data_IF_431875391897
#
_entry.id   IF_431875391897
#
_cell.length_a   1.000
_cell.length_b   1.000
_cell.length_c   1.000
_cell.angle_alpha   90.00
_cell.angle_beta   90.00
_cell.angle_gamma   90.00
#
_symmetry.space_group_name_H-M   'P 1'
#
loop_
_entity.id
_entity.type
_entity.pdbx_description
1 polymer ?
#
# COMPACT_ATOMS: atom_id res chain seq x y z
N UNK A 1 -42.46 -15.14 34.64
CA UNK A 1 -41.24 -15.20 34.42
C UNK A 1 -40.52 -14.06 33.57
N UNK A 2 -39.69 -13.51 33.98
CA UNK A 2 -38.76 -12.56 33.37
C UNK A 2 -37.80 -13.24 32.58
N UNK A 3 -38.21 -13.25 30.99
CA UNK A 3 -37.09 -13.71 30.59
C UNK A 3 -35.52 -12.71 30.45
N UNK A 4 -34.55 -12.49 31.03
CA UNK A 4 -33.28 -11.50 31.14
C UNK A 4 -32.92 -12.06 29.77
N UNK A 5 -33.10 -10.80 29.02
CA UNK A 5 -32.56 -10.60 27.58
C UNK A 5 -31.04 -10.43 28.18
N UNK A 6 -30.01 -11.52 27.47
CA UNK A 6 -28.40 -11.09 28.24
C UNK A 6 -28.30 -10.57 26.87
N UNK A 7 -28.10 -8.94 26.71
CA UNK A 7 -27.43 -8.43 26.25
C UNK A 7 -26.20 -8.56 26.28
N UNK A 8 -25.97 -8.88 24.70
CA UNK A 8 -24.18 -8.66 24.32
C UNK A 8 -24.45 -7.32 24.46
N UNK A 9 -22.57 -7.02 25.02
CA UNK A 9 -22.78 -5.62 24.47
C UNK A 9 -22.45 -5.64 22.99
N UNK A 10 -23.00 -4.68 22.45
CA UNK A 10 -22.84 -4.10 21.36
C UNK A 10 -20.89 -4.25 20.88
N UNK A 11 -20.60 -5.13 19.67
CA UNK A 11 -19.54 -4.70 19.53
C UNK A 11 -19.19 -3.43 18.62
N UNK A 12 -17.59 -2.44 18.94
CA UNK A 12 -17.77 -1.34 18.77
C UNK A 12 -17.50 -1.07 17.22
N UNK A 13 -17.52 -2.06 16.73
CA UNK A 13 -17.71 -1.66 14.56
C UNK A 13 -18.94 -2.49 14.32
N UNK A 14 -19.94 -2.74 15.32
CA UNK A 14 -20.98 -2.82 14.51
C UNK A 14 -21.62 -2.60 13.27
N UNK A 15 -21.87 -2.67 12.11
CA UNK A 15 -22.06 -1.68 11.10
C UNK A 15 -21.10 -0.88 10.37
N UNK A 16 -20.02 -1.00 10.76
CA UNK A 16 -18.93 -0.63 9.38
C UNK A 16 -18.59 -1.82 8.24
N UNK A 17 -18.46 -1.90 7.23
CA UNK A 17 -18.47 -2.33 6.49
C UNK A 17 -16.83 -1.84 5.50
N UNK A 18 -16.04 -2.48 6.02
CA UNK A 18 -14.39 -1.70 5.96
C UNK A 18 -13.38 -1.88 4.56
N UNK A 19 -13.21 -1.31 3.94
CA UNK A 19 -12.21 -1.32 2.68
C UNK A 19 -10.54 -1.54 3.47
N UNK A 20 -10.41 -3.01 3.49
CA UNK A 20 -8.85 -3.04 3.76
C UNK A 20 -7.89 -3.01 2.48
N UNK A 21 -6.89 -2.01 2.43
CA UNK A 21 -6.74 -2.29 0.84
C UNK A 21 -5.18 -2.99 0.64
N UNK A 22 -4.81 -3.39 1.76
CA UNK A 22 -3.05 -4.37 1.18
C UNK A 22 -4.24 -5.96 1.60
N UNK A 23 -3.54 -6.66 0.85
CA UNK A 23 -3.86 -8.34 0.80
C UNK A 23 -2.33 -9.19 2.18
N UNK A 24 -2.79 -10.46 1.72
CA UNK A 24 -1.66 -11.36 2.23
C UNK A 24 -1.57 -11.27 3.89
N UNK A 25 -0.70 -11.71 4.16
CA UNK A 25 -1.09 -11.37 6.37
C UNK A 25 -1.31 -10.85 6.87
N UNK A 26 -0.74 -9.77 6.06
CA UNK A 26 -1.14 -8.02 6.83
C UNK A 26 -2.96 -7.52 6.84
N UNK A 27 -3.17 -8.36 5.46
CA UNK A 27 -4.66 -7.47 4.95
C UNK A 27 -5.47 -8.87 6.30
N UNK A 28 -4.93 -10.15 6.49
CA UNK A 28 -5.70 -11.23 6.98
C UNK A 28 -5.65 -10.50 8.48
N UNK A 29 -4.42 -10.13 9.04
CA UNK A 29 -4.78 -10.10 10.12
C UNK A 29 -5.43 -8.77 10.59
N UNK A 30 -5.68 -7.53 10.15
CA UNK A 30 -6.56 -6.25 10.14
C UNK A 30 -8.09 -6.83 10.34
N UNK A 31 -8.17 -7.50 8.70
CA UNK A 31 -9.53 -8.05 8.97
C UNK A 31 -9.64 -9.09 9.87
N UNK A 32 -8.98 -10.01 10.88
CA UNK A 32 -9.36 -10.35 11.46
C UNK A 32 -9.82 -9.14 13.11
N UNK A 33 -9.33 -8.69 13.31
CA UNK A 33 -8.73 -7.57 14.21
C UNK A 33 -10.54 -6.92 14.42
N UNK A 34 -10.81 -6.36 13.08
CA UNK A 34 -11.98 -6.04 12.54
C UNK A 34 -13.21 -6.94 12.53
N UNK A 35 -13.45 -7.84 11.97
CA UNK A 35 -14.18 -8.82 12.29
C UNK A 35 -13.96 -9.62 14.33
N UNK A 36 -13.31 -9.16 15.10
CA UNK A 36 -13.38 -9.09 16.32
C UNK A 36 -14.14 -8.44 17.33
N UNK A 37 -14.15 -6.96 16.50
CA UNK A 37 -14.64 -6.03 16.86
C UNK A 37 -16.29 -5.89 16.52
N UNK A 38 -16.65 -6.47 15.34
CA UNK A 38 -17.79 -6.29 14.85
C UNK A 38 -18.32 -5.73 13.09
N UNK A 39 -17.40 -5.60 12.91
CA UNK A 39 -17.31 -4.98 11.47
C UNK A 39 -17.43 -6.14 10.29
N UNK A 40 -17.20 -5.51 9.19
CA UNK A 40 -17.30 -6.40 7.89
C UNK A 40 -15.96 -6.08 7.04
N UNK A 41 -14.79 -6.90 7.59
CA UNK A 41 -13.19 -6.28 6.20
C UNK A 41 -14.00 -6.63 5.12
N UNK A 42 -13.51 -6.02 3.67
CA UNK A 42 -13.41 -6.28 2.64
C UNK A 42 -12.16 -5.88 2.09
N UNK A 43 -11.59 -6.99 2.17
CA UNK A 43 -9.53 -6.95 1.73
C UNK A 43 -9.89 -6.79 0.24
N UNK A 44 -9.05 -5.98 -0.17
CA UNK A 44 -8.73 -5.34 -1.59
C UNK A 44 -7.72 -4.60 -1.69
N UNK A 45 -6.93 -5.57 -2.23
CA UNK A 45 -5.35 -4.82 -2.36
C UNK A 45 -5.59 -4.39 -3.46
N UNK A 46 -5.42 -2.69 -3.25
CA UNK A 46 -5.12 -1.85 -3.82
C UNK A 46 -3.85 -1.29 -4.93
N UNK A 47 -2.54 -2.03 -3.79
CA UNK A 47 -1.21 -1.50 -3.88
C UNK A 47 -0.62 -3.16 -3.95
N UNK A 48 0.44 -3.24 -4.81
CA UNK A 48 1.46 -4.53 -4.95
C UNK A 48 2.66 -3.59 -4.93
N UNK A 49 3.84 -4.86 -5.20
CA UNK A 49 5.29 -4.78 -5.26
C UNK A 49 5.30 -5.03 -6.96
N UNK A 50 6.40 -4.51 -7.35
CA UNK A 50 6.74 -5.16 -9.03
C UNK A 50 8.32 -4.64 -9.02
N UNK A 51 9.18 -5.34 -9.88
CA UNK A 51 10.58 -5.07 -10.13
C UNK A 51 11.19 -3.86 -10.32
N UNK A 52 12.15 -3.21 -10.21
CA UNK A 52 12.44 -1.95 -10.96
C UNK A 52 12.50 -2.06 -12.31
N UNK A 53 11.80 -0.76 -12.88
CA UNK A 53 12.22 -0.80 -14.26
C UNK A 53 13.61 -0.99 -14.67
N UNK A 54 14.42 -0.56 -14.24
CA UNK A 54 15.88 -0.39 -13.83
C UNK A 54 16.59 -1.63 -13.95
N UNK A 55 15.98 -3.09 -14.05
CA UNK A 55 16.85 -4.10 -13.74
C UNK A 55 18.04 -4.32 -13.84
N UNK A 56 18.46 -3.84 -15.19
CA UNK A 56 20.00 -3.74 -15.35
C UNK A 56 21.00 -3.29 -14.44
N UNK A 57 20.25 -2.25 -13.82
CA UNK A 57 21.81 -1.63 -12.36
C UNK A 57 21.20 -2.62 -10.99
N UNK A 58 19.99 -3.11 -11.21
CA UNK A 58 19.71 -3.96 -9.74
C UNK A 58 20.86 -4.98 -10.03
N UNK A 59 20.41 -6.03 -10.96
CA UNK A 59 21.59 -7.12 -11.31
C UNK A 59 23.35 -7.26 -11.48
N UNK A 60 23.56 -5.42 -11.76
CA UNK A 60 24.70 -5.26 -11.93
C UNK A 60 25.56 -4.97 -10.61
N UNK A 61 24.45 -4.45 -9.41
CA UNK A 61 24.74 -4.37 -7.98
C UNK A 61 24.63 -5.63 -7.20
N UNK A 62 24.04 -6.02 -7.34
CA UNK A 62 23.34 -7.74 -6.60
C UNK A 62 25.24 -8.41 -7.08
N UNK A 63 25.54 -8.51 -8.37
CA UNK A 63 26.58 -9.31 -9.11
C UNK A 63 27.92 -8.68 -8.16
N UNK A 64 28.26 -7.15 -7.88
CA UNK A 64 28.96 -6.54 -7.22
C UNK A 64 29.14 -7.04 -5.75
N UNK A 65 27.84 -7.05 -5.32
CA UNK A 65 27.56 -7.92 -4.09
C UNK A 65 27.97 -9.27 -3.92
N UNK A 66 27.81 -9.72 -4.89
CA UNK A 66 28.35 -11.44 -4.97
C UNK A 66 29.64 -11.68 -5.00
N UNK A 67 30.34 -10.78 -5.87
CA UNK A 67 31.95 -10.45 -5.84
C UNK A 67 32.26 -10.09 -4.27
N UNK A 68 31.39 -9.52 -3.46
CA UNK A 68 32.05 -8.99 -1.91
C UNK A 68 32.97 -7.84 -2.06
N UNK A 69 32.29 -6.24 -3.01
CA UNK A 69 32.39 -5.44 -3.24
C UNK A 69 32.46 -4.68 -2.29
N UNK A 70 30.93 -5.04 -1.37
CA UNK A 70 30.31 -4.04 -0.27
C UNK A 70 30.45 -4.57 0.86
N UNK A 71 30.64 -3.66 2.12
CA UNK A 71 30.99 -4.19 3.44
C UNK A 71 30.08 -4.20 4.12
N UNK A 72 29.08 -3.66 3.49
CA UNK A 72 27.23 -3.29 4.39
C UNK A 72 26.34 -3.86 2.49
N UNK A 73 25.09 -4.53 3.18
CA UNK A 73 23.64 -4.38 2.84
C UNK A 73 22.61 -4.00 3.13
N UNK A 74 22.02 -2.77 3.07
CA UNK A 74 21.41 -2.20 3.91
C UNK A 74 19.61 -2.17 3.19
N UNK A 75 18.63 -2.81 4.26
CA UNK A 75 17.10 -3.49 3.84
C UNK A 75 16.15 -2.79 4.70
N UNK A 76 15.60 -2.07 3.77
CA UNK A 76 14.54 -1.24 4.37
C UNK A 76 12.69 -1.81 5.02
N UNK A 77 13.10 -2.71 3.84
CA UNK A 77 11.56 -3.46 3.70
C UNK A 77 11.73 -4.80 3.64
N UNK A 78 10.25 -5.93 4.06
CA UNK A 78 10.48 -7.15 3.63
C UNK A 78 10.32 -7.10 2.39
N UNK A 79 9.66 -6.67 1.26
CA UNK A 79 9.87 -6.66 0.60
C UNK A 79 10.97 -6.83 -0.42
N UNK A 80 11.99 -5.97 -0.25
CA UNK A 80 12.94 -6.09 -0.58
C UNK A 80 13.85 -7.36 -0.36
N UNK A 81 13.09 -8.43 0.24
CA UNK A 81 13.59 -9.81 0.55
C UNK A 81 13.27 -10.78 -0.56
N UNK A 82 12.10 -10.99 -0.76
CA UNK A 82 11.51 -10.93 -1.84
C UNK A 82 12.21 -10.58 -3.29
N UNK A 83 12.84 -9.55 -3.55
CA UNK A 83 13.46 -9.39 -4.80
C UNK A 83 14.74 -10.10 -4.28
N UNK A 84 15.62 -10.13 -3.59
CA UNK A 84 16.65 -10.54 -3.35
C UNK A 84 16.62 -12.40 -3.26
N UNK A 85 15.37 -12.97 -3.07
CA UNK A 85 15.16 -14.09 -3.15
C UNK A 85 14.88 -14.54 -4.35
N UNK A 86 14.06 -13.58 -5.66
CA UNK A 86 13.64 -13.81 -6.82
C UNK A 86 15.15 -13.56 -7.86
N UNK A 87 16.18 -12.91 -7.17
CA UNK A 87 17.32 -13.35 -8.13
C UNK A 87 18.14 -13.13 -7.69
N UNK A 88 18.05 -14.66 -6.75
CA UNK A 88 18.96 -16.00 -6.14
C UNK A 88 20.20 -15.23 -5.68
N UNK A 89 20.17 -13.89 -4.62
CA UNK A 89 21.01 -12.56 -4.46
C UNK A 89 22.18 -13.73 -3.69
N UNK A 90 23.41 -13.42 -3.66
CA UNK A 90 24.15 -14.12 -3.19
C UNK A 90 25.37 -12.89 -2.39
N UNK A 91 25.05 -13.39 -0.97
CA UNK A 91 25.63 -12.55 -0.45
C UNK A 91 26.99 -12.87 0.60
N UNK A 92 27.97 -12.52 0.61
CA UNK A 92 29.30 -12.97 1.38
C UNK A 92 29.22 -12.89 2.58
N UNK A 93 29.62 -13.74 3.32
CA UNK A 93 29.55 -14.10 4.51
C UNK A 93 30.33 -12.40 5.80
N UNK A 94 31.57 -12.03 4.73
CA UNK A 94 32.09 -10.79 5.23
C UNK A 94 30.87 -10.10 5.30
N UNK A 95 29.96 -9.60 3.84
CA UNK A 95 29.24 -8.24 3.65
C UNK A 95 27.91 -8.66 4.74
N UNK A 96 27.79 -7.60 5.96
CA UNK A 96 27.16 -7.16 7.01
C UNK A 96 26.13 -6.63 6.44
N UNK A 97 25.03 -7.38 6.97
CA UNK A 97 23.02 -6.94 6.55
C UNK A 97 22.66 -6.24 7.98
N UNK A 98 22.29 -4.79 7.25
CA UNK A 98 21.37 -4.27 8.31
C UNK A 98 19.80 -4.14 7.77
N UNK A 99 18.93 -4.35 8.93
CA UNK A 99 17.82 -4.34 8.21
C UNK A 99 16.95 -2.90 9.08
N UNK A 100 16.20 -2.42 8.50
CA UNK A 100 15.32 -1.47 9.24
C UNK A 100 14.59 -1.50 10.62
N UNK A 101 13.85 -3.16 10.76
CA UNK A 101 13.37 -3.26 11.80
C UNK A 101 13.07 -4.91 12.05
N UNK A 102 12.20 -5.25 12.99
CA UNK A 102 12.49 -6.78 13.29
C UNK A 102 11.41 -7.48 12.20
N UNK A 103 10.37 -7.03 11.83
CA UNK A 103 9.72 -7.39 10.55
C UNK A 103 10.74 -8.07 8.92
N UNK A 104 11.66 -7.03 8.98
CA UNK A 104 13.03 -6.91 7.62
C UNK A 104 13.46 -7.64 8.25
N UNK A 105 14.09 -8.05 9.51
CA UNK A 105 15.34 -8.69 10.30
C UNK A 105 14.57 -10.19 10.01
N UNK A 106 13.45 -10.90 10.63
CA UNK A 106 12.74 -11.69 10.44
C UNK A 106 12.37 -12.29 9.12
N UNK A 107 12.05 -11.55 7.98
CA UNK A 107 11.98 -11.65 6.78
C UNK A 107 13.40 -12.64 6.47
N UNK A 108 14.78 -11.73 6.15
CA UNK A 108 15.99 -11.96 6.20
C UNK A 108 15.85 -13.17 6.28
N UNK A 109 15.79 -13.56 8.33
CA UNK A 109 16.21 -14.87 8.60
C UNK A 109 15.57 -15.77 8.03
N UNK A 110 14.38 -15.95 7.61
CA UNK A 110 13.67 -16.68 6.98
C UNK A 110 14.22 -17.38 5.64
N UNK A 111 14.70 -16.51 4.96
CA UNK A 111 15.62 -16.76 3.87
C UNK A 111 17.38 -17.36 3.89
N UNK A 112 17.27 -17.38 4.95
CA UNK A 112 18.55 -17.40 5.50
C UNK A 112 19.66 -16.58 5.64
N UNK A 113 19.36 -15.48 5.31
CA UNK A 113 20.40 -14.59 5.61
C UNK A 113 20.17 -14.00 7.12
N UNK A 114 21.97 -14.52 7.80
CA UNK A 114 21.63 -13.47 8.85
C UNK A 114 21.64 -11.86 8.86
N UNK A 115 21.31 -11.35 10.06
CA UNK A 115 20.99 -10.16 10.00
C UNK A 115 21.92 -9.57 10.94
N UNK A 116 22.83 -8.96 10.98
CA UNK A 116 24.21 -8.13 11.90
C UNK A 116 23.60 -6.81 12.71
N UNK A 117 22.61 -6.57 11.96
CA UNK A 117 22.16 -4.72 12.44
C UNK A 117 20.27 -4.83 12.50
N UNK A 118 20.10 -4.30 13.62
CA UNK A 118 18.47 -4.03 13.67
C UNK A 118 18.85 -2.81 14.58
N UNK A 119 18.00 -1.72 14.71
CA UNK A 119 18.13 -0.47 14.88
C UNK A 119 17.55 -0.66 16.53
N UNK A 120 17.63 -0.22 17.72
CA UNK A 120 17.78 -1.50 18.68
C UNK A 120 16.18 0.20 19.38
N UNK A 121 15.93 1.46 19.34
CA UNK A 121 14.72 2.38 19.51
C UNK A 121 14.32 2.67 18.38
N UNK A 122 14.88 2.88 17.08
CA UNK A 122 14.29 3.95 16.13
C UNK A 122 14.07 3.42 15.01
N UNK A 123 13.09 2.78 14.77
CA UNK A 123 13.25 1.70 13.45
C UNK A 123 13.17 2.54 12.18
N UNK A 124 13.89 3.67 11.65
CA UNK A 124 13.33 4.49 10.61
C UNK A 124 14.54 4.33 9.94
N UNK A 125 15.02 4.52 8.61
CA UNK A 125 15.71 5.51 7.81
C UNK A 125 16.79 5.67 8.71
N UNK A 126 16.36 6.94 9.38
CA UNK A 126 17.52 7.75 10.14
C UNK A 126 17.99 7.21 11.03
N UNK A 127 17.23 6.33 12.39
CA UNK A 127 17.50 5.59 13.28
C UNK A 127 18.59 4.53 12.89
N UNK A 128 18.50 3.28 11.57
CA UNK A 128 19.62 3.01 10.83
C UNK A 128 20.43 3.56 10.54
N UNK A 129 20.71 4.89 10.06
CA UNK A 129 21.73 5.60 9.60
C UNK A 129 23.01 5.69 10.95
N UNK A 130 22.23 6.45 12.10
CA UNK A 130 23.02 7.05 13.38
C UNK A 130 23.46 5.57 13.90
N UNK A 131 22.77 4.85 13.89
CA UNK A 131 23.42 3.52 14.43
C UNK A 131 24.62 2.89 14.16
N UNK A 132 24.15 2.47 12.70
CA UNK A 132 25.59 2.50 11.27
C UNK A 132 26.59 3.20 11.75
N UNK A 133 26.85 4.90 11.51
CA UNK A 133 27.42 5.65 11.73
C UNK A 133 28.08 5.46 13.12
N UNK A 134 27.54 5.16 13.86
CA UNK A 134 28.17 4.89 15.44
C UNK A 134 29.13 3.72 15.39
N UNK A 135 29.07 2.73 14.78
CA UNK A 135 29.57 1.56 14.85
C UNK A 135 30.66 1.30 13.41
N UNK A 136 30.60 2.26 12.50
CA UNK A 136 31.33 2.39 11.62
C UNK A 136 32.17 3.80 11.29
N UNK A 137 33.21 3.99 12.32
CA UNK A 137 33.96 5.43 12.52
C UNK A 137 34.04 5.83 10.91
N UNK A 138 35.24 4.69 10.41
CA UNK A 138 36.04 4.53 8.79
C UNK A 138 34.91 4.31 7.99
N UNK A 139 35.33 4.92 6.74
CA UNK A 139 34.55 4.65 5.39
C UNK A 139 34.32 3.27 5.48
N UNK A 140 33.29 2.96 4.85
CA UNK A 140 32.57 1.45 4.27
C UNK A 140 31.84 1.60 2.51
N UNK A 141 31.95 0.55 2.06
CA UNK A 141 31.51 0.53 1.00
C UNK A 141 29.80 -0.04 1.32
N UNK A 142 28.99 0.53 1.35
CA UNK A 142 27.44 -0.11 1.14
C UNK A 142 26.48 0.16 -0.14
N UNK A 143 26.23 -1.09 0.11
CA UNK A 143 24.47 -1.26 -0.75
C UNK A 143 23.54 -0.54 -0.28
N UNK A 144 22.81 -0.31 -1.18
CA UNK A 144 21.51 0.49 -0.24
C UNK A 144 20.22 -0.02 -1.09
N UNK A 145 19.33 -1.14 -0.83
CA UNK A 145 18.39 -1.40 -1.45
C UNK A 145 16.76 -0.87 -1.10
N UNK A 146 16.41 0.00 -2.12
CA UNK A 146 14.98 0.54 -1.40
C UNK A 146 13.86 0.96 -2.70
N UNK A 147 12.69 0.99 -1.84
CA UNK A 147 11.71 0.95 -2.81
C UNK A 147 11.78 2.51 -3.76
N UNK A 148 11.13 2.33 -5.00
CA UNK A 148 11.52 3.48 -5.76
C UNK A 148 10.62 5.20 -5.19
N UNK A 149 9.65 4.87 -4.06
CA UNK A 149 9.41 6.17 -3.98
C UNK A 149 10.45 6.55 -2.35
N UNK A 150 10.97 5.65 -1.81
CA UNK A 150 11.48 6.00 -0.68
C UNK A 150 12.18 7.05 -0.73
N UNK A 151 12.42 8.28 -0.14
CA UNK A 151 13.39 9.28 0.27
C UNK A 151 14.75 8.79 0.67
N UNK A 152 15.96 9.28 -0.45
CA UNK A 152 16.39 8.79 -0.07
C UNK A 152 17.84 9.30 1.49
N UNK A 153 17.13 9.23 2.92
CA UNK A 153 17.40 9.60 3.98
C UNK A 153 18.52 9.19 4.34
N UNK A 154 18.34 7.71 4.10
CA UNK A 154 19.52 6.57 4.32
C UNK A 154 20.57 6.54 4.11
N UNK A 155 20.57 6.91 2.58
CA UNK A 155 21.70 7.11 1.66
C UNK A 155 22.31 8.38 1.88
N UNK A 156 22.15 9.64 2.40
CA UNK A 156 22.16 10.56 2.69
C UNK A 156 23.03 10.89 3.51
N UNK A 157 22.17 10.19 5.00
CA UNK A 157 22.96 9.89 5.75
C UNK A 157 24.06 9.69 6.03
N UNK A 158 24.64 8.12 5.40
CA UNK A 158 25.60 7.74 5.13
C UNK A 158 26.62 8.34 4.23
N UNK A 159 26.50 8.69 3.15
CA UNK A 159 27.29 10.02 2.19
C UNK A 159 28.31 10.92 3.40
N UNK A 160 27.15 11.55 4.42
CA UNK A 160 27.34 12.37 4.64
C UNK A 160 28.91 12.44 5.99
N UNK A 161 27.96 10.96 6.94
CA UNK A 161 29.11 10.42 7.23
C UNK A 161 30.84 9.86 6.60
N UNK A 162 30.65 9.82 5.29
CA UNK A 162 32.23 9.69 4.84
C UNK A 162 32.06 8.07 3.96
N UNK A 163 30.84 7.45 4.39
CA UNK A 163 30.95 6.45 3.74
C UNK A 163 30.76 6.13 2.04
N UNK A 164 30.43 5.38 1.41
CA UNK A 164 30.78 4.82 0.06
C UNK A 164 29.47 4.52 -0.41
N UNK A 165 28.66 4.89 -0.44
CA UNK A 165 27.23 4.40 -0.68
C UNK A 165 26.51 4.60 -2.41
N UNK A 166 26.58 2.81 -2.26
CA UNK A 166 25.67 2.74 -3.76
C UNK A 166 24.18 2.71 -3.66
N UNK A 167 23.41 3.40 -4.02
CA UNK A 167 21.75 3.30 -3.87
C UNK A 167 21.18 3.09 -5.31
N UNK A 168 20.23 1.43 -4.94
CA UNK A 168 19.90 1.07 -5.89
C UNK A 168 18.36 1.01 -5.48
N UNK A 169 17.32 1.24 -6.55
CA UNK A 169 16.23 0.86 -6.53
C UNK A 169 15.62 -0.94 -6.90
N UNK A 170 15.27 -1.32 -5.88
CA UNK A 170 14.81 -2.93 -6.10
C UNK A 170 13.68 -3.40 -6.74
N UNK A 171 12.42 -2.35 -5.91
CA UNK A 171 11.40 -2.41 -6.92
C UNK A 171 10.45 -1.32 -6.81
N UNK A 172 9.15 -1.49 -7.27
CA UNK A 172 8.31 -0.14 -7.29
C UNK A 172 7.05 -0.65 -6.51
N UNK A 173 6.30 0.57 -6.45
CA UNK A 173 4.85 -0.01 -5.76
C UNK A 173 3.97 0.29 -7.51
N UNK A 174 3.10 -0.66 -7.20
CA UNK A 174 2.03 -0.49 -8.78
C UNK A 174 0.64 -0.67 -7.94
N UNK A 175 0.02 -0.13 -8.77
CA UNK A 175 -1.56 -0.02 -8.75
C UNK A 175 -2.16 -1.54 -9.16
N UNK A 176 -3.12 -2.06 -8.48
CA UNK A 176 -3.62 -3.60 -8.18
C UNK A 176 -5.31 -2.74 -8.77
N UNK A 177 -5.82 -3.14 -9.64
CA UNK A 177 -7.22 -2.79 -10.19
C UNK A 177 -8.15 -3.72 -9.20
N UNK A 178 -8.97 -2.51 -8.39
CA UNK A 178 -10.12 -3.02 -7.35
C UNK A 178 -11.24 -3.61 -8.47
N UNK A 179 -11.68 -5.26 -7.84
CA UNK A 179 -12.48 -5.93 -8.28
C UNK A 179 -14.08 -4.90 -8.82
N UNK A 180 -14.71 -5.04 -9.64
CA UNK A 180 -16.18 -4.45 -9.76
C UNK A 180 -16.83 -4.07 -9.02
N UNK A 181 -16.80 -5.45 -8.08
CA UNK A 181 -18.23 -5.21 -7.37
C UNK A 181 -17.74 -4.71 -5.75
N UNK A 182 -15.98 -4.19 -5.54
CA UNK A 182 -15.87 -3.60 -4.47
C UNK A 182 -15.95 -1.63 -4.93
N UNK A 183 -15.35 -1.86 -6.28
CA UNK A 183 -15.81 -0.23 -7.07
C UNK A 183 -17.16 -0.11 -6.79
N UNK A 184 -18.04 -1.12 -6.88
CA UNK A 184 -19.98 -0.73 -7.39
C UNK A 184 -20.08 -0.67 -5.58
N UNK A 185 -19.61 -1.21 -4.51
CA UNK A 185 -20.09 -1.17 -2.41
C UNK A 185 -18.87 0.58 -2.39
N UNK A 186 -18.05 0.96 -2.52
CA UNK A 186 -17.38 2.14 -2.42
C UNK A 186 -18.69 3.10 -3.12
N UNK A 187 -18.85 3.01 -4.26
CA UNK A 187 -19.78 3.94 -4.69
C UNK A 187 -21.42 4.44 -4.59
N UNK A 188 -21.62 3.04 -4.25
CA UNK A 188 -22.95 3.45 -3.65
C UNK A 188 -23.14 3.54 -2.07
N UNK A 189 -21.55 3.59 -1.29
CA UNK A 189 -21.54 3.73 0.13
C UNK A 189 -21.81 2.35 0.95
N UNK A 190 -21.87 1.34 0.13
CA UNK A 190 -22.15 -0.19 1.32
C UNK A 190 -20.65 -0.78 1.42
N UNK A 191 -19.97 0.35 1.15
CA UNK A 191 -18.21 0.08 1.71
C UNK A 191 -18.66 1.71 2.35
N UNK A 192 -18.46 1.28 3.77
CA UNK A 192 -18.60 2.99 4.33
C UNK A 192 -17.58 3.41 5.25
N UNK A 193 -16.26 2.28 5.31
CA UNK A 193 -15.32 3.20 6.15
C UNK A 193 -13.97 2.72 4.46
N UNK A 194 -13.12 3.31 4.56
CA UNK A 194 -11.70 2.63 3.56
C UNK A 194 -10.67 3.34 5.02
N UNK A 195 -9.40 2.40 4.68
CA UNK A 195 -8.59 2.27 5.42
C UNK A 195 -7.47 3.20 4.47
N UNK A 196 -6.56 4.29 4.71
CA UNK A 196 -5.75 4.79 3.87
C UNK A 196 -4.22 4.56 4.78
N UNK A 197 -3.33 3.60 4.65
CA UNK A 197 -2.04 3.12 5.29
C UNK A 197 -0.84 3.91 4.60
N UNK A 198 -0.63 4.77 3.70
CA UNK A 198 0.45 5.10 3.05
C UNK A 198 -0.40 6.16 1.84
N UNK A 199 0.99 7.13 1.54
CA UNK A 199 0.60 8.23 0.28
C UNK A 199 0.56 7.34 -0.39
N UNK A 200 0.83 6.06 -1.18
CA UNK A 200 0.67 4.90 -2.00
C UNK A 200 -0.62 4.87 -2.29
N UNK A 201 -1.39 4.20 -1.09
CA UNK A 201 -2.60 3.74 -1.09
C UNK A 201 -3.56 5.24 -1.44
N UNK A 202 -3.33 6.28 -1.06
CA UNK A 202 -4.26 7.09 -0.80
C UNK A 202 -4.44 7.33 -2.33
N UNK A 203 -2.77 7.51 -3.26
CA UNK A 203 -2.87 7.92 -4.42
C UNK A 203 -3.81 6.79 -5.58
N UNK A 204 -3.72 5.21 -5.03
CA UNK A 204 -4.96 3.96 -5.36
C UNK A 204 -5.82 4.32 -4.93
N UNK A 205 -6.53 4.67 -3.96
CA UNK A 205 -7.88 5.21 -3.69
C UNK A 205 -8.53 6.16 -4.39
N UNK A 206 -8.03 7.39 -4.83
CA UNK A 206 -8.17 8.44 -5.25
C UNK A 206 -7.97 8.46 -7.09
N UNK A 207 -6.96 7.63 -7.53
CA UNK A 207 -7.24 6.98 -8.81
C UNK A 207 -8.43 5.89 -9.36
N UNK A 208 -8.89 5.19 -8.55
CA UNK A 208 -9.62 3.45 -8.59
C UNK A 208 -11.25 3.90 -8.01
N UNK A 209 -11.24 4.73 -7.26
CA UNK A 209 -12.24 5.40 -7.02
C UNK A 209 -12.91 7.14 -7.09
N UNK A 210 -13.15 7.43 -8.33
CA UNK A 210 -13.31 8.92 -8.77
C UNK A 210 -14.55 9.51 -8.21
N UNK A 211 -15.33 8.49 -7.50
CA UNK A 211 -16.73 8.65 -6.86
C UNK A 211 -16.75 7.72 -5.45
N UNK A 212 -16.50 8.32 -4.56
CA UNK A 212 -16.53 7.89 -3.29
C UNK A 212 -17.86 8.55 -2.19
N UNK A 213 -18.98 7.48 -2.08
CA UNK A 213 -20.40 8.01 -1.14
C UNK A 213 -19.89 8.92 -0.12
N UNK A 214 -20.43 10.25 -0.04
CA UNK A 214 -20.49 11.16 0.94
C UNK A 214 -20.68 10.31 2.70
N UNK A 215 -21.11 9.17 2.15
CA UNK A 215 -21.12 8.51 3.76
C UNK A 215 -20.30 7.76 4.08
N UNK A 216 -19.16 8.00 3.28
CA UNK A 216 -18.06 6.37 3.93
C UNK A 216 -17.00 7.21 4.34
N UNK A 217 -16.32 6.56 5.48
CA UNK A 217 -15.56 7.50 6.34
C UNK A 217 -14.31 7.23 5.42
N UNK A 218 -13.20 8.39 5.40
CA UNK A 218 -12.00 7.63 4.82
C UNK A 218 -10.76 8.01 6.69
N UNK A 219 -10.02 7.00 6.48
CA UNK A 219 -9.02 6.90 7.82
C UNK A 219 -7.93 6.70 7.36
N UNK A 220 -6.84 7.66 7.86
CA UNK A 220 -5.41 7.70 7.32
C UNK A 220 -4.68 7.19 8.61
N UNK A 221 -3.61 6.52 8.58
CA UNK A 221 -2.52 5.98 9.77
C UNK A 221 -1.91 6.75 10.15
N UNK A 222 -2.04 8.08 9.87
CA UNK A 222 -1.13 8.94 10.54
C UNK A 222 -0.91 10.06 9.92
N UNK A 223 -0.57 11.79 10.21
CA UNK A 223 -0.69 12.98 10.02
C UNK A 223 -0.03 13.25 8.76
N UNK A 224 1.58 12.05 8.36
CA UNK A 224 1.82 12.12 6.34
C UNK A 224 1.22 11.56 5.56
N UNK A 225 0.14 10.53 6.10
CA UNK A 225 -0.37 9.86 4.78
C UNK A 225 -1.65 10.81 4.82
N UNK A 226 -2.47 11.63 5.62
CA UNK A 226 -3.19 12.04 5.48
C UNK A 226 -2.62 13.57 4.92
N UNK A 227 -1.65 13.75 5.01
CA UNK A 227 -0.71 15.51 3.86
C UNK A 227 -0.76 14.66 2.75
N UNK A 228 -0.29 13.30 2.35
CA UNK A 228 -0.01 12.86 1.28
C UNK A 228 -1.40 12.99 0.79
N UNK A 229 -2.54 12.36 0.95
CA UNK A 229 -3.91 12.12 0.45
C UNK A 229 -4.62 13.88 -0.08
N UNK A 230 -4.10 14.51 0.89
CA UNK A 230 -4.81 16.15 0.88
C UNK A 230 -3.80 16.66 -0.01
N UNK A 231 -2.82 16.64 -0.56
CA UNK A 231 -2.15 17.14 -1.88
C UNK A 231 -2.75 15.90 -3.27
N UNK A 232 -3.45 15.33 -2.69
CA UNK A 232 -3.96 14.37 -4.40
C UNK A 232 -5.80 14.42 -4.31
N UNK A 233 -6.40 15.60 -2.97
CA UNK A 233 -7.65 16.08 -2.92
C UNK A 233 -8.84 14.65 -3.01
N UNK A 234 -7.99 13.45 -1.99
CA UNK A 234 -8.55 12.83 -1.25
C UNK A 234 -8.74 13.24 -0.01
N UNK A 235 -9.98 13.73 0.34
CA UNK A 235 -10.75 13.59 1.61
C UNK A 235 -10.62 12.42 2.87
N UNK A 236 -9.47 13.00 3.35
CA UNK A 236 -9.45 12.43 5.08
C UNK A 236 -10.39 12.74 6.08
N UNK A 237 -10.89 11.93 6.34
CA UNK A 237 -12.18 11.95 7.68
C UNK A 237 -11.62 12.21 8.91
N UNK A 238 -10.47 10.93 9.00
CA UNK A 238 -10.08 10.58 10.19
C UNK A 238 -8.18 10.33 10.43
N UNK A 239 -7.86 10.83 11.40
CA UNK A 239 -6.20 10.68 11.63
C UNK A 239 -5.73 10.00 12.99
N UNK A 240 -5.41 8.70 12.58
CA UNK A 240 -4.67 7.88 14.12
C UNK A 240 -3.90 8.70 14.52
N UNK A 241 -4.31 8.94 15.85
CA UNK A 241 -2.95 9.53 16.62
C UNK A 241 -1.72 8.77 16.74
N UNK A 242 -1.81 7.82 16.59
CA UNK A 242 -0.64 7.13 16.72
C UNK A 242 -0.40 5.99 15.17
N UNK A 243 0.72 5.96 14.91
CA UNK A 243 1.16 5.41 13.29
C UNK A 243 0.73 3.87 13.57
N UNK A 244 -0.35 3.09 13.93
CA UNK A 244 -0.33 2.09 14.27
C UNK A 244 -1.63 1.01 13.77
N UNK A 245 -2.10 -0.08 13.50
CA UNK A 245 -3.34 -0.89 12.91
C UNK A 245 -4.00 -0.48 13.96
N UNK A 246 -3.83 -1.05 15.09
CA UNK A 246 -5.02 -0.94 16.12
C UNK A 246 -5.47 0.91 16.58
N UNK A 247 -4.54 1.57 16.76
CA UNK A 247 -4.94 3.05 16.47
C UNK A 247 -6.04 3.45 15.24
N UNK A 248 -5.09 3.05 14.29
CA UNK A 248 -6.15 3.54 13.07
C UNK A 248 -8.14 2.97 13.32
N UNK A 249 -7.80 1.33 13.49
CA UNK A 249 -9.14 0.73 13.99
C UNK A 249 -9.60 1.31 15.00
N UNK A 250 -9.16 1.95 16.01
CA UNK A 250 -9.86 2.60 17.19
C UNK A 250 -10.20 3.80 17.12
N UNK A 251 -9.60 4.64 15.86
CA UNK A 251 -10.05 6.26 15.21
C UNK A 251 -11.17 6.11 15.01
N UNK A 252 -11.88 4.81 13.77
CA UNK A 252 -12.95 4.22 13.49
C UNK A 252 -13.90 4.12 14.49
N UNK A 253 -13.82 3.38 15.63
CA UNK A 253 -14.57 3.17 16.78
C UNK A 253 -15.20 4.86 17.04
N UNK A 254 -14.44 5.77 17.23
CA UNK A 254 -14.71 6.97 17.75
C UNK A 254 -15.90 7.69 17.10
N UNK A 255 -15.74 7.30 15.77
CA UNK A 255 -16.88 7.71 14.82
C UNK A 255 -18.52 6.73 14.88
N UNK A 256 -19.48 7.46 14.61
CA UNK A 256 -20.54 6.75 14.70
C UNK A 256 -21.08 5.88 13.23
N UNK A 257 -21.59 5.02 13.09
CA UNK A 257 -21.54 4.63 11.98
C UNK A 257 -22.48 5.25 10.86
N UNK A 258 -22.06 5.55 9.66
CA UNK A 258 -22.89 6.53 8.89
C UNK A 258 -24.13 5.31 8.67
N UNK A 259 -25.14 6.13 8.44
CA UNK A 259 -26.89 5.73 7.54
C UNK A 259 -25.99 5.41 6.75
N UNK A 260 -26.87 4.08 6.50
CA UNK A 260 -26.75 3.37 4.63
C UNK A 260 -27.43 3.95 3.85
N UNK A 261 -27.26 4.24 2.87
CA UNK A 261 -27.75 5.25 1.64
C UNK A 261 -28.64 4.12 1.01
N UNK A 262 -29.99 4.44 0.81
CA UNK A 262 -30.92 3.71 -0.32
C UNK A 262 -29.67 2.51 -1.17
N UNK A 263 -28.96 3.26 -1.94
CA UNK A 263 -28.51 2.08 -3.18
C UNK A 263 -27.29 0.73 -2.24
N UNK A 264 -26.82 1.67 -1.03
CA UNK A 264 -26.03 0.40 -0.20
C UNK A 264 -27.26 -0.85 0.21
N UNK A 265 -28.19 -0.32 0.38
CA UNK A 265 -29.46 -1.52 0.81
C UNK A 265 -30.47 -2.12 -0.01
N UNK A 266 -30.22 -1.58 -1.36
CA UNK A 266 -30.72 -2.22 -2.50
C UNK A 266 -29.88 -3.64 -2.92
N UNK A 267 -30.62 -4.44 -3.29
CA UNK A 267 -30.56 -5.52 -3.75
C UNK A 267 -29.51 -5.68 -4.97
N UNK A 268 -28.35 -5.96 -5.04
CA UNK A 268 -27.39 -5.67 -6.67
C UNK A 268 -28.47 -6.81 -7.53
N UNK A 269 -28.45 -6.22 -8.67
CA UNK A 269 -29.11 -6.56 -9.85
C UNK A 269 -28.27 -7.62 -10.44
N UNK A 270 -28.99 -9.10 -10.34
CA UNK A 270 -27.41 -10.18 -10.28
C UNK A 270 -27.93 -10.39 -12.37
N UNK A 271 -28.17 -9.43 -12.94
CA UNK A 271 -28.03 -9.85 -14.47
C UNK A 271 -26.54 -9.52 -14.82
N UNK A 272 -26.57 -10.17 -16.37
CA UNK A 272 -25.45 -9.97 -16.78
C UNK A 272 -24.51 -8.44 -17.29
N UNK A 273 -23.49 -8.09 -16.83
CA UNK A 273 -22.66 -6.66 -16.77
C UNK A 273 -22.82 -6.42 -18.61
N UNK A 274 -23.89 -5.69 -19.33
CA UNK A 274 -23.56 -5.08 -20.44
C UNK A 274 -22.16 -5.54 -20.72
N UNK A 275 -21.54 -5.88 -21.12
CA UNK A 275 -20.01 -5.96 -22.36
C UNK A 275 -21.13 -4.66 -23.45
N UNK A 276 -20.40 -3.52 -23.26
CA UNK A 276 -19.83 -2.82 -24.25
C UNK A 276 -19.73 -3.60 -25.74
N UNK A 277 -20.27 -3.81 -26.63
CA UNK A 277 -19.57 -4.45 -28.02
C UNK A 277 -18.43 -3.00 -28.19
N UNK A 278 -17.69 -2.55 -27.82
CA UNK A 278 -16.61 -1.95 -28.89
C UNK A 278 -16.24 -2.90 -30.19
N UNK A 279 -17.61 -2.43 -31.20
CA UNK A 279 -16.91 -3.14 -32.78
C UNK A 279 -16.23 -2.26 -33.08
N UNK A 280 -14.94 -3.10 -32.75
CA UNK A 280 -13.39 -2.89 -34.05
C UNK A 280 -13.76 -3.08 -35.35
N UNK A 281 -14.25 -1.88 -36.21
CA UNK A 281 -14.19 -2.09 -37.34
C UNK A 281 -12.60 -3.19 -37.98
N UNK A 282 -13.11 -4.13 -39.30
CA UNK A 282 -12.06 -4.44 -39.39
C UNK A 282 -12.04 -4.21 -40.62
N UNK A 283 -11.75 -2.98 -41.30
CA UNK A 283 -11.26 -2.85 -42.52
C UNK A 283 -10.14 -1.62 -42.97
N UNK A 284 -9.32 -1.31 -43.67
CA UNK A 284 -8.47 -0.96 -43.77
C UNK A 284 -8.33 -0.04 -45.45
N UNK A 285 -8.76 0.78 -45.10
CA UNK A 285 -8.74 1.73 -46.74
C UNK A 285 -9.79 3.01 -46.20
N UNK A 286 -8.84 4.21 -46.70
CA UNK A 286 -10.05 5.75 -46.60
C UNK A 286 -10.82 5.89 -46.95
N UNK A 287 -11.62 6.98 -46.06
CA UNK A 287 -11.65 8.21 -46.82
C UNK A 287 -12.80 8.93 -45.35
N UNK A 288 -12.30 9.76 -44.97
CA UNK A 288 -13.48 10.64 -44.13
C UNK A 288 -14.23 11.53 -44.84
N UNK A 289 -15.57 11.01 -44.38
CA UNK A 289 -16.43 11.61 -44.90
C UNK A 289 -16.92 12.11 -43.61
N UNK A 290 -17.01 13.63 -43.49
CA UNK A 290 -18.16 14.22 -42.30
C UNK A 290 -19.79 14.43 -43.14
N UNK A 291 -20.69 13.70 -42.17
CA UNK A 291 -22.30 14.50 -42.75
C UNK A 291 -22.63 14.77 -41.45
N UNK A 292 -22.92 16.01 -41.66
CA UNK A 292 -23.73 17.01 -40.56
C UNK A 292 -25.17 16.31 -40.90
N UNK A 293 -25.93 16.52 -39.85
CA UNK A 293 -27.52 15.98 -39.82
C UNK A 293 -28.25 17.20 -39.59
N UNK A 294 -28.30 17.91 -40.55
CA UNK A 294 -29.53 19.24 -40.14
C UNK A 294 -30.83 18.51 -39.59
N UNK A 295 -31.76 19.57 -38.87
CA UNK A 295 -32.98 18.85 -38.32
C UNK A 295 -34.25 19.31 -39.01
N UNK A 296 -34.99 17.86 -39.47
CA UNK A 296 -36.25 18.02 -39.79
C UNK A 296 -37.14 18.63 -39.12
N UNK A 297 -38.32 19.68 -39.65
CA UNK A 297 -39.48 20.25 -39.16
C UNK A 297 -40.40 18.89 -39.56
N UNK A 298 -41.36 18.94 -38.57
CA UNK A 298 -42.61 17.87 -38.85
C UNK A 298 -43.70 19.30 -39.08
N UNK A 299 -44.24 19.10 -39.96
CA UNK A 299 -45.47 19.88 -40.71
C UNK A 299 -47.08 19.30 -39.94
N UNK A 300 -47.58 20.40 -39.39
CA UNK A 300 -49.07 20.73 -39.64
C UNK A 300 -49.15 22.66 -39.60
#
# INVERSE_FOLDING_TARGET
>A
MNTASTHRPEKPLTGWRVLVPRGGPWGDGVAATLRSQGAVPVIAPLINFAPTDDSATLEAALADLAAGRFDWLTVTSATTVDVLYAYDAKIPDETKIAAVGETTAAALSAVGYRVDLVPESDNSAAGMARQMNGLEPEPRRILTLRSEIAKPVLTEMLIAAGHDVRSVVAYRTVGVPAKENVVRDVVTGRINAILVTSGSVAEQVREQFPHIADSTVIAAIGPRTAHDADLIGLPIHVIAPEQTIDSLIQALEAIPVPEPTAEALAIPATGPVATGTIRVDPSPTGLIETVTEEPQETPR
#
